data_IF_970103511123
#
_entry.id   IF_970103511123
#
_cell.length_a   1.000
_cell.length_b   1.000
_cell.length_c   1.000
_cell.angle_alpha   90.00
_cell.angle_beta   90.00
_cell.angle_gamma   90.00
#
_symmetry.space_group_name_H-M   'P 1'
#
loop_
_entity.id
_entity.type
_entity.pdbx_description
1 polymer ?
#
# COMPACT_ATOMS: atom_id res chain seq x y z
N UNK A 1 3.40 2.94 -5.04
CA UNK A 1 2.11 2.68 -5.80
C UNK A 1 1.50 1.12 -4.70
N UNK A 2 0.23 1.10 -5.28
CA UNK A 2 -0.65 -0.20 -5.04
C UNK A 2 -1.94 -0.29 -6.36
N UNK A 3 -1.25 -1.23 -6.67
CA UNK A 3 -2.36 -1.94 -8.07
C UNK A 3 -3.41 -3.16 -7.86
N UNK A 4 -4.72 -3.46 -8.28
CA UNK A 4 -5.09 -4.51 -8.52
C UNK A 4 -4.55 -5.84 -9.16
N UNK A 5 -4.59 -7.16 -8.53
CA UNK A 5 -4.26 -8.20 -9.53
C UNK A 5 -5.77 -8.19 -10.67
N UNK A 6 -5.27 -9.19 -11.44
CA UNK A 6 -6.36 -9.59 -12.64
C UNK A 6 -7.48 -10.05 -11.68
N UNK A 7 -8.88 -9.17 -11.97
CA UNK A 7 -10.06 -9.79 -11.51
C UNK A 7 -10.92 -10.26 -12.92
N UNK A 8 -11.94 -11.05 -12.97
CA UNK A 8 -12.71 -11.56 -13.98
C UNK A 8 -14.02 -10.52 -13.82
N UNK A 9 -14.14 -9.91 -12.50
CA UNK A 9 -15.27 -8.69 -12.19
C UNK A 9 -15.05 -7.61 -11.65
N UNK A 10 -16.18 -6.39 -11.51
CA UNK A 10 -16.05 -5.60 -10.68
C UNK A 10 -15.60 -5.94 -9.17
N UNK A 11 -14.49 -5.38 -8.56
CA UNK A 11 -14.21 -5.35 -7.23
C UNK A 11 -13.26 -4.30 -7.11
N UNK A 12 -13.75 -4.03 -6.11
CA UNK A 12 -12.80 -2.50 -4.83
C UNK A 12 -12.34 -3.32 -3.91
N UNK A 13 -10.86 -2.42 -3.56
CA UNK A 13 -10.63 -2.84 -2.39
C UNK A 13 -9.97 -2.16 -1.95
N UNK A 14 -9.79 -1.26 -0.53
CA UNK A 14 -9.58 0.00 0.14
C UNK A 14 -8.22 -0.65 0.51
N UNK A 15 -7.14 -0.16 0.86
CA UNK A 15 -5.91 -0.37 1.23
C UNK A 15 -5.66 0.37 2.40
N UNK A 16 -4.87 -0.19 3.63
CA UNK A 16 -4.68 0.41 4.20
C UNK A 16 -2.94 0.49 5.75
N UNK A 17 -2.98 1.36 5.62
CA UNK A 17 -1.47 1.02 6.33
C UNK A 17 -1.50 1.57 7.69
N UNK A 18 -0.93 0.37 8.63
CA UNK A 18 -1.06 0.66 10.20
C UNK A 18 0.20 0.77 10.62
N UNK A 19 0.73 1.58 11.33
CA UNK A 19 1.88 2.45 12.11
C UNK A 19 1.46 2.27 13.74
N UNK A 20 2.10 1.55 13.96
CA UNK A 20 2.10 0.96 15.99
C UNK A 20 0.61 0.80 15.87
N UNK A 21 -0.07 1.63 16.90
CA UNK A 21 -1.98 1.22 17.18
C UNK A 21 -2.58 2.57 15.72
N UNK A 22 -2.34 3.08 15.09
CA UNK A 22 -2.84 3.43 14.00
C UNK A 22 -3.33 3.19 12.87
N UNK A 23 -4.46 2.61 12.42
CA UNK A 23 -4.59 2.05 10.63
C UNK A 23 -5.67 3.36 9.94
N UNK A 24 -5.20 3.40 9.10
CA UNK A 24 -5.20 4.19 8.08
C UNK A 24 -5.65 3.85 6.78
N UNK A 25 -6.72 4.71 5.76
CA UNK A 25 -6.75 4.17 4.60
C UNK A 25 -6.20 5.17 3.91
N UNK A 26 -5.54 4.62 3.31
CA UNK A 26 -4.26 5.18 2.06
C UNK A 26 -4.57 5.38 0.35
N UNK A 27 -5.57 3.97 0.35
CA UNK A 27 -6.62 4.56 -1.52
C UNK A 27 -7.41 3.33 -0.91
N UNK A 28 -8.70 3.54 -2.18
CA UNK A 28 -9.42 2.25 -2.69
C UNK A 28 -9.10 1.75 -4.15
N UNK A 29 -8.66 1.30 -4.58
CA UNK A 29 -8.72 0.48 -5.77
C UNK A 29 -10.21 -0.18 -6.52
N UNK A 30 -9.61 0.31 -7.58
CA UNK A 30 -11.13 0.32 -8.27
C UNK A 30 -10.98 -0.67 -9.80
N UNK A 31 -11.52 -2.20 -10.41
CA UNK A 31 -11.26 -2.29 -11.68
C UNK A 31 -12.41 -0.90 -12.51
N UNK A 32 -13.18 -0.46 -12.53
CA UNK A 32 -13.81 0.02 -13.19
C UNK A 32 -13.05 1.68 -13.40
N UNK A 33 -12.15 1.99 -12.15
CA UNK A 33 -11.88 3.37 -12.34
C UNK A 33 -10.34 3.95 -12.02
N UNK A 34 -10.03 2.74 -10.46
CA UNK A 34 -8.60 3.23 -10.43
C UNK A 34 -8.03 1.88 -10.25
N UNK A 35 -7.26 1.20 -11.04
CA UNK A 35 -7.09 -0.30 -10.91
C UNK A 35 -5.33 0.09 -10.12
N UNK A 36 -5.08 0.91 -10.10
CA UNK A 36 -3.90 1.48 -9.72
C UNK A 36 -3.54 2.94 -9.17
N UNK A 37 -3.03 3.16 -8.08
CA UNK A 37 -2.92 4.46 -7.56
C UNK A 37 -1.14 4.52 -7.17
N UNK A 38 -0.75 5.46 -7.33
CA UNK A 38 0.71 6.30 -7.06
C UNK A 38 0.22 6.92 -5.43
N UNK A 39 1.60 6.32 -4.69
CA UNK A 39 1.85 7.22 -3.44
C UNK A 39 3.00 8.14 -2.94
N UNK A 40 2.74 9.34 -3.02
CA UNK A 40 3.90 9.93 -1.95
C UNK A 40 4.14 9.28 -0.60
N UNK A 41 4.24 7.83 -0.17
CA UNK A 41 4.27 7.84 1.36
C UNK A 41 5.94 7.55 1.36
N UNK A 42 6.39 7.96 2.52
CA UNK A 42 7.33 7.77 3.12
C UNK A 42 7.56 7.03 4.44
N UNK A 43 8.11 5.49 5.20
CA UNK A 43 8.10 5.07 6.40
C UNK A 43 8.87 5.27 6.89
N UNK A 44 9.15 6.08 7.89
CA UNK A 44 10.46 6.08 8.61
C UNK A 44 10.06 5.09 10.17
N UNK A 45 9.67 4.69 10.67
CA UNK A 45 9.00 3.40 11.40
C UNK A 45 8.55 1.93 10.60
N UNK A 46 8.25 1.06 11.40
CA UNK A 46 7.94 -0.34 11.24
C UNK A 46 6.26 0.16 10.85
N UNK A 47 5.50 -0.59 9.96
CA UNK A 47 4.44 -0.33 9.15
C UNK A 47 3.92 -1.47 8.58
N UNK A 48 2.71 -2.25 8.97
CA UNK A 48 2.33 -3.20 7.76
C UNK A 48 0.73 -2.15 7.19
N UNK A 49 1.07 -3.26 5.71
CA UNK A 49 0.26 -3.27 4.84
C UNK A 49 -1.13 -3.93 4.81
N UNK A 50 -2.03 -3.51 4.15
CA UNK A 50 -3.33 -4.31 4.20
C UNK A 50 -4.14 -3.99 3.08
N UNK A 51 -5.21 -4.61 2.80
CA UNK A 51 -6.53 -4.95 2.35
C UNK A 51 -7.98 -5.37 2.88
N UNK A 52 -8.64 -4.57 2.43
CA UNK A 52 -10.22 -5.34 3.12
C UNK A 52 -10.79 -6.42 1.96
N UNK A 53 -10.77 -6.68 0.77
CA UNK A 53 -10.74 -6.92 -0.35
C UNK A 53 -10.77 -8.95 0.10
N UNK A 54 -11.47 -9.62 0.01
CA UNK A 54 -11.71 -11.34 0.27
C UNK A 54 -11.57 -12.04 -1.03
N UNK A 55 -11.26 -11.22 -1.77
CA UNK A 55 -11.38 -11.58 -3.95
C UNK A 55 -10.57 -11.08 -4.55
N UNK A 56 -9.86 -10.06 -4.19
CA UNK A 56 -9.23 -9.36 -5.39
C UNK A 56 -7.96 -9.36 -4.07
N UNK A 57 -6.59 -9.46 -5.14
CA UNK A 57 -5.38 -9.45 -4.94
C UNK A 57 -4.84 -7.98 -5.09
N UNK A 58 -4.40 -7.45 -3.84
CA UNK A 58 -3.82 -6.17 -4.00
C UNK A 58 -1.93 -6.11 -4.15
N UNK A 59 -1.11 -5.68 -5.19
CA UNK A 59 0.23 -5.71 -5.13
C UNK A 59 0.66 -4.38 -4.53
N UNK A 60 1.64 -4.17 -3.76
CA UNK A 60 2.38 -3.21 -3.27
C UNK A 60 3.33 -3.00 -4.03
N UNK A 61 4.48 -1.72 -4.68
CA UNK A 61 5.40 -1.33 -5.04
C UNK A 61 5.75 -0.55 -4.65
N UNK A 62 7.56 -0.29 -3.98
CA UNK A 62 8.21 0.53 -3.56
C UNK A 62 9.66 0.24 -3.13
N UNK A 63 10.20 1.57 -2.75
CA UNK A 63 12.00 0.83 -2.10
C UNK A 63 11.88 1.30 -0.82
N UNK A 64 12.99 0.30 -0.17
CA UNK A 64 13.37 0.54 0.85
C UNK A 64 14.52 0.99 0.61
N UNK A 65 15.52 2.17 1.09
CA UNK A 65 16.70 3.37 1.55
C UNK A 65 17.30 2.71 2.86
N UNK A 66 18.08 2.11 2.87
CA UNK A 66 19.34 2.55 3.95
C UNK A 66 19.61 3.78 4.21
N UNK A 67 19.59 4.12 5.47
CA UNK A 67 19.65 5.65 6.17
C UNK A 67 21.73 5.17 6.55
N UNK A 68 22.67 5.20 6.68
CA UNK A 68 23.67 4.89 7.41
C UNK A 68 23.44 5.72 8.24
N UNK A 69 23.66 5.29 9.84
CA UNK A 69 24.36 6.16 10.84
C UNK A 69 24.81 7.29 11.02
N UNK A 70 23.92 7.93 11.42
CA UNK A 70 24.75 9.23 11.43
C UNK A 70 26.30 9.31 12.60
N UNK A 71 27.38 9.04 12.39
CA UNK A 71 28.02 8.42 13.08
C UNK A 71 29.40 7.72 12.60
N UNK A 72 28.80 7.36 10.95
CA UNK A 72 30.22 6.46 10.66
C UNK A 72 31.55 7.86 9.42
N UNK A 73 31.62 8.71 10.33
CA UNK A 73 32.77 9.51 10.20
C UNK A 73 34.05 9.87 10.95
#
# INVERSE_FOLDING_TARGET
QGALGEVKKDDKATMFVKIGDQKLAIGTLSTDKFPQIQFDLVFEKEFELSHNSKTSSVFFSGYKVFQPAEGDE
#
